data_IF_177150020142
#
_entry.id   IF_177150020142
#
_cell.length_a   1.000
_cell.length_b   1.000
_cell.length_c   1.000
_cell.angle_alpha   90.00
_cell.angle_beta   90.00
_cell.angle_gamma   90.00
#
_symmetry.space_group_name_H-M   'P 1'
#
loop_
_entity.id
_entity.type
_entity.pdbx_description
1 polymer ?
#
# COMPACT_ATOMS: atom_id res chain seq x y z
N UNK A 1 20.96 -32.60 -10.65
CA UNK A 1 20.59 -31.64 -9.50
C UNK A 1 20.03 -30.01 -9.70
N UNK A 2 20.83 -29.27 -10.35
CA UNK A 2 20.97 -27.99 -10.93
C UNK A 2 19.34 -27.56 -11.13
N UNK A 3 19.18 -28.42 -12.26
CA UNK A 3 18.12 -28.20 -13.41
C UNK A 3 16.75 -27.94 -12.70
N UNK A 4 16.70 -29.49 -11.99
CA UNK A 4 15.21 -29.63 -10.63
C UNK A 4 15.26 -28.03 -10.01
N UNK A 5 16.05 -27.49 -9.06
CA UNK A 5 16.44 -26.85 -8.11
C UNK A 5 15.87 -25.45 -9.15
N UNK A 6 16.31 -25.04 -10.00
CA UNK A 6 16.37 -23.86 -10.78
C UNK A 6 14.49 -23.80 -11.10
N UNK A 7 13.93 -24.87 -11.64
CA UNK A 7 12.66 -25.42 -12.00
C UNK A 7 11.80 -25.04 -10.74
N UNK A 8 11.88 -25.72 -9.30
CA UNK A 8 11.36 -25.38 -8.03
C UNK A 8 11.59 -23.73 -8.08
N UNK A 9 12.69 -22.97 -7.89
CA UNK A 9 12.74 -22.15 -7.68
C UNK A 9 12.04 -20.96 -8.78
N UNK A 10 11.48 -21.15 -9.75
CA UNK A 10 11.15 -20.26 -10.94
C UNK A 10 9.66 -20.78 -10.61
N UNK A 11 9.40 -21.86 -10.51
CA UNK A 11 7.37 -22.27 -9.70
C UNK A 11 7.51 -20.95 -8.84
N UNK A 12 8.11 -21.00 -7.40
CA UNK A 12 7.89 -20.72 -6.57
C UNK A 12 7.98 -19.01 -6.61
N UNK A 13 8.99 -18.13 -7.83
CA UNK A 13 8.85 -17.08 -8.05
C UNK A 13 7.22 -16.87 -9.06
N UNK A 14 6.75 -17.94 -9.65
CA UNK A 14 5.84 -17.62 -10.55
C UNK A 14 4.24 -17.23 -9.41
N UNK A 15 4.44 -18.44 -8.44
CA UNK A 15 3.88 -18.38 -7.68
C UNK A 15 3.83 -17.31 -6.48
N UNK A 16 4.86 -16.71 -6.60
CA UNK A 16 4.61 -14.82 -5.63
C UNK A 16 4.03 -14.06 -6.54
N UNK A 17 4.03 -13.91 -7.82
CA UNK A 17 3.57 -13.31 -8.93
C UNK A 17 1.87 -12.83 -8.77
N UNK A 18 1.15 -13.90 -7.69
CA UNK A 18 -0.16 -13.89 -8.38
C UNK A 18 -0.88 -13.57 -6.73
N UNK A 19 -1.80 -11.98 -7.19
CA UNK A 19 -2.03 -11.35 -6.07
C UNK A 19 -1.77 -10.45 -5.31
N UNK A 20 -2.55 -9.10 -5.55
CA UNK A 20 -1.56 -8.25 -4.57
C UNK A 20 -0.29 -7.37 -4.15
N UNK A 21 0.50 -8.17 -5.06
CA UNK A 21 1.71 -7.46 -4.12
C UNK A 21 2.28 -5.95 -4.89
N UNK A 22 2.50 -5.17 -3.57
CA UNK A 22 2.80 -3.78 -4.64
C UNK A 22 4.10 -3.48 -4.30
N UNK A 23 4.26 -3.06 -6.20
CA UNK A 23 6.02 -3.19 -6.84
C UNK A 23 6.37 -1.59 -5.89
N UNK A 24 7.33 -1.78 -5.63
CA UNK A 24 8.34 -0.69 -5.09
C UNK A 24 9.29 -0.33 -5.94
N UNK A 25 8.99 0.77 -6.76
CA UNK A 25 9.54 1.79 -7.46
C UNK A 25 10.98 1.90 -6.69
N UNK A 26 10.70 3.16 -5.60
CA UNK A 26 12.05 3.48 -5.22
C UNK A 26 11.76 3.19 -3.77
N UNK A 27 12.90 3.07 -2.78
CA UNK A 27 13.02 2.99 -1.65
C UNK A 27 12.87 4.19 -0.69
N UNK A 28 11.97 4.16 0.42
CA UNK A 28 11.94 5.49 0.67
C UNK A 28 12.85 6.29 1.86
N UNK A 29 12.81 7.42 2.05
CA UNK A 29 13.86 7.52 2.95
C UNK A 29 13.32 6.93 4.78
N UNK A 30 14.10 6.54 4.95
CA UNK A 30 14.16 5.90 6.56
C UNK A 30 13.17 6.88 7.45
N UNK A 31 12.24 6.28 7.84
CA UNK A 31 11.55 7.08 8.95
C UNK A 31 12.94 7.24 10.55
N UNK A 32 12.96 8.54 10.90
CA UNK A 32 13.72 8.88 11.93
C UNK A 32 13.49 9.29 12.89
N UNK A 33 11.88 8.86 13.45
CA UNK A 33 10.94 9.44 14.58
C UNK A 33 9.57 9.11 14.37
N UNK A 34 9.15 9.11 15.61
CA UNK A 34 7.47 8.55 15.30
C UNK A 34 6.92 10.49 15.08
N UNK A 35 7.32 10.85 14.97
CA UNK A 35 6.80 12.60 14.29
C UNK A 35 6.36 12.48 12.44
N UNK A 36 7.67 11.29 11.89
CA UNK A 36 7.82 11.50 10.67
C UNK A 36 6.78 10.10 10.00
N UNK A 37 5.99 9.69 10.98
CA UNK A 37 4.33 8.94 11.07
C UNK A 37 3.27 9.36 10.58
N UNK A 38 3.57 10.33 9.60
CA UNK A 38 1.92 11.02 8.93
C UNK A 38 2.24 10.42 7.67
N UNK A 39 0.79 10.33 7.54
CA UNK A 39 0.19 9.84 6.58
C UNK A 39 -0.57 10.26 6.03
N UNK A 40 -0.95 10.75 4.46
CA UNK A 40 -2.46 11.49 3.83
C UNK A 40 -2.77 10.49 3.39
N UNK A 41 -4.73 10.03 3.20
CA UNK A 41 -5.04 9.42 2.47
C UNK A 41 -5.85 9.92 1.67
N UNK A 42 -6.37 9.18 0.18
CA UNK A 42 -6.98 10.50 -0.34
C UNK A 42 -7.43 9.80 -1.43
N UNK A 43 -8.35 9.85 -2.40
CA UNK A 43 -8.76 9.01 -3.47
C UNK A 43 -9.90 7.97 -3.24
N UNK A 44 -9.94 7.52 -2.28
CA UNK A 44 -10.68 6.35 -1.40
C UNK A 44 -12.25 6.76 -1.29
N UNK A 45 -12.80 5.82 -1.55
CA UNK A 45 -14.42 6.24 -0.68
C UNK A 45 -14.58 5.56 0.63
N UNK A 46 -15.33 6.68 1.57
CA UNK A 46 -15.49 6.58 2.62
C UNK A 46 -15.38 5.04 3.97
N UNK A 47 -15.76 4.44 3.28
CA UNK A 47 -15.87 2.82 4.19
C UNK A 47 -14.16 2.47 4.02
N UNK A 48 -12.91 2.35 2.85
CA UNK A 48 -11.61 2.11 2.80
C UNK A 48 -11.16 3.34 3.56
N UNK A 49 -11.64 4.55 4.13
CA UNK A 49 -10.78 5.97 3.81
C UNK A 49 -10.96 5.77 5.63
N UNK A 50 -11.79 5.30 6.14
CA UNK A 50 -12.59 4.78 7.39
C UNK A 50 -11.74 3.76 7.90
N UNK A 51 -11.61 2.31 7.17
CA UNK A 51 -11.23 1.24 7.84
C UNK A 51 -9.13 1.36 7.75
N UNK A 52 -8.37 1.64 6.79
CA UNK A 52 -7.34 2.30 6.79
C UNK A 52 -7.07 2.86 7.59
N UNK A 53 -8.09 3.87 7.59
CA UNK A 53 -7.36 5.50 8.58
C UNK A 53 -7.29 4.42 10.76
N UNK A 54 -8.74 4.02 10.46
CA UNK A 54 -8.51 3.38 11.91
C UNK A 54 -7.40 2.24 12.36
N UNK A 55 -6.99 1.56 11.19
CA UNK A 55 -5.95 0.51 11.85
C UNK A 55 -4.81 1.18 11.70
N UNK A 56 -4.18 1.70 10.94
CA UNK A 56 -3.18 2.94 11.15
C UNK A 56 -2.54 3.49 12.16
N UNK A 57 -4.30 4.84 12.72
CA UNK A 57 -3.58 5.09 14.20
C UNK A 57 -3.85 4.26 15.06
N UNK A 58 -4.61 3.40 15.28
CA UNK A 58 -4.57 2.14 16.53
C UNK A 58 -3.41 1.34 16.97
N UNK A 59 -2.89 0.70 15.83
CA UNK A 59 -2.84 -0.48 15.83
C UNK A 59 -1.08 -0.59 15.15
N UNK A 60 -0.87 0.56 14.94
CA UNK A 60 0.40 0.96 13.67
C UNK A 60 1.38 2.19 14.01
N UNK A 61 0.50 3.07 14.88
CA UNK A 61 0.78 4.56 15.46
C UNK A 61 1.09 5.40 14.25
N UNK A 62 0.39 4.98 13.45
CA UNK A 62 0.46 6.51 12.35
C UNK A 62 -0.55 7.24 12.67
N UNK A 63 -0.12 8.96 12.29
CA UNK A 63 -1.26 9.84 12.73
C UNK A 63 -1.40 10.41 10.89
N UNK A 64 -2.94 10.25 10.68
CA UNK A 64 -3.66 9.86 9.30
C UNK A 64 -4.30 11.17 9.18
N UNK A 65 -4.71 11.87 8.03
CA UNK A 65 -4.70 13.06 7.45
C UNK A 65 -5.69 12.44 6.85
N UNK A 66 -7.15 12.77 6.33
CA UNK A 66 -7.58 12.11 5.13
C UNK A 66 -8.50 13.53 4.52
N UNK A 67 -8.95 14.20 3.30
CA UNK A 67 -9.86 14.85 2.88
C UNK A 67 -8.34 15.77 2.48
N UNK A 68 -7.41 16.45 3.12
CA UNK A 68 -6.46 17.57 2.89
C UNK A 68 -5.05 17.11 3.48
N UNK A 69 -3.88 17.61 2.97
CA UNK A 69 -2.97 17.29 3.27
C UNK A 69 -2.64 18.98 3.46
N UNK A 70 -1.94 19.41 4.71
CA UNK A 70 -1.38 20.26 5.33
C UNK A 70 -0.40 20.43 4.93
N UNK A 71 0.73 19.79 4.03
CA UNK A 71 1.69 20.15 4.12
C UNK A 71 3.27 19.63 4.68
N UNK A 72 2.22 18.64 5.83
CA UNK A 72 2.88 17.84 6.88
C UNK A 72 3.12 16.76 6.96
N UNK A 73 2.61 15.96 6.11
CA UNK A 73 2.42 14.44 5.82
C UNK A 73 3.92 14.13 5.08
N UNK A 74 4.57 12.64 5.54
CA UNK A 74 5.41 12.19 5.19
C UNK A 74 5.65 11.37 4.25
N UNK A 75 4.04 10.60 4.00
CA UNK A 75 3.66 9.70 2.90
C UNK A 75 2.36 10.50 2.54
N UNK A 76 2.26 9.94 1.25
CA UNK A 76 0.35 9.76 0.42
C UNK A 76 0.15 8.15 0.66
N UNK A 77 -0.75 7.96 0.63
CA UNK A 77 -1.54 6.68 0.08
C UNK A 77 -2.81 7.30 -0.87
N UNK A 78 -2.97 7.06 -2.05
CA UNK A 78 -3.64 7.84 -3.33
C UNK A 78 -4.09 6.69 -3.75
N UNK A 79 -6.10 6.40 -3.78
CA UNK A 79 -6.49 5.46 -4.51
C UNK A 79 -7.11 6.41 -6.10
N UNK A 80 -6.93 5.48 -7.43
CA UNK A 80 -7.05 6.15 -7.90
C UNK A 80 -7.81 5.13 -9.40
N UNK A 81 -8.56 5.11 -9.56
CA UNK A 81 -9.41 4.71 -10.65
C UNK A 81 -10.27 3.60 -10.04
N UNK A 82 -10.61 3.64 -8.94
CA UNK A 82 -11.64 2.63 -7.88
C UNK A 82 -12.81 2.27 -8.45
N UNK A 83 -13.29 1.49 -9.22
CA UNK A 83 -14.43 0.28 -9.87
C UNK A 83 -14.90 -0.25 -8.73
N UNK A 84 -15.93 -0.44 -8.09
CA UNK A 84 -16.61 -2.08 -8.14
C UNK A 84 -16.96 -2.87 -9.17
N UNK A 85 -16.59 -4.09 -9.22
CA UNK A 85 -17.14 -4.96 -10.33
C UNK A 85 -17.56 -6.11 -10.22
N UNK A 86 -19.04 -5.89 -9.49
CA UNK A 86 -19.84 -6.70 -8.79
C UNK A 86 -18.85 -7.75 -7.72
N UNK A 87 -19.44 -9.20 -8.20
CA UNK A 87 -19.10 -10.61 -7.61
C UNK A 87 -17.66 -10.83 -7.35
N UNK A 88 -16.65 -9.66 -8.54
CA UNK A 88 -15.44 -9.84 -8.87
C UNK A 88 -14.62 -9.11 -7.82
N UNK A 89 -15.65 -8.33 -6.85
CA UNK A 89 -14.83 -7.08 -6.29
C UNK A 89 -14.18 -5.80 -6.91
N UNK A 90 -13.02 -4.88 -6.04
CA UNK A 90 -12.44 -3.69 -6.58
C UNK A 90 -11.31 -4.11 -8.17
N UNK A 91 -11.55 -3.03 -8.66
CA UNK A 91 -10.19 -2.81 -9.68
C UNK A 91 -9.78 -1.34 -9.09
N UNK A 92 -8.81 -0.77 -9.26
CA UNK A 92 -7.78 0.01 -9.34
C UNK A 92 -6.28 0.39 -9.15
N UNK A 93 -5.69 1.36 -8.73
CA UNK A 93 -4.78 1.40 -8.00
C UNK A 93 -4.34 2.32 -7.48
N UNK A 94 -3.45 1.76 -6.08
CA UNK A 94 -2.91 2.50 -4.95
C UNK A 94 -1.69 3.00 -5.25
N UNK A 95 -1.71 3.87 -5.00
CA UNK A 95 -0.20 4.47 -5.07
C UNK A 95 0.24 5.36 -4.10
N UNK A 96 1.63 4.67 -3.17
CA UNK A 96 1.97 5.48 -2.12
C UNK A 96 2.68 6.46 -2.73
N UNK A 97 3.51 7.60 -2.16
CA UNK A 97 4.50 8.34 -2.42
C UNK A 97 5.26 9.09 -1.05
N UNK A 98 6.70 8.90 -1.13
CA UNK A 98 7.39 10.12 0.32
C UNK A 98 7.06 11.40 -0.44
N UNK A 99 6.48 12.12 0.62
CA UNK A 99 6.09 13.18 0.23
C UNK A 99 7.53 14.04 0.93
N UNK A 100 8.36 13.46 1.59
CA UNK A 100 9.70 14.32 1.99
C UNK A 100 10.68 13.85 0.82
N UNK A 101 10.58 13.04 0.03
CA UNK A 101 11.44 13.74 -1.30
C UNK A 101 10.57 13.71 -2.75
N UNK A 102 9.11 13.63 -2.56
CA UNK A 102 8.29 14.07 -3.81
C UNK A 102 8.27 12.44 -4.75
N UNK A 103 8.87 11.53 -4.29
CA UNK A 103 9.08 10.38 -5.11
C UNK A 103 7.74 9.16 -4.74
N UNK A 104 7.39 8.99 -6.12
CA UNK A 104 6.29 7.71 -5.67
C UNK A 104 7.38 6.54 -5.53
N UNK A 105 7.54 5.43 -4.42
CA UNK A 105 7.63 4.96 -3.58
C UNK A 105 7.29 3.42 -4.00
N UNK A 106 6.14 3.16 -4.65
CA UNK A 106 5.30 1.82 -5.05
C UNK A 106 3.61 2.39 -5.38
N UNK A 107 3.48 1.20 -6.14
CA UNK A 107 2.31 1.24 -6.64
C UNK A 107 1.73 -0.44 -6.30
N UNK A 108 0.10 -0.53 -6.58
CA UNK A 108 -0.56 -1.15 -6.12
C UNK A 108 -1.62 -1.63 -7.15
N UNK A 109 -1.80 -2.35 -8.50
CA UNK A 109 -2.85 -2.26 -9.08
C UNK A 109 -3.62 -3.89 -8.87
N UNK A 110 -4.77 -3.46 -9.01
CA UNK A 110 -5.71 -4.60 -9.29
C UNK A 110 -6.75 -4.72 -10.08
N UNK A 111 -7.17 -5.59 -10.08
CA UNK A 111 -8.51 -6.09 -11.19
C UNK A 111 -9.43 -6.61 -11.05
N UNK A 112 -9.46 -7.17 -9.36
CA UNK A 112 -10.54 -8.03 -9.04
C UNK A 112 -10.30 -8.41 -7.50
N UNK A 113 -10.08 -7.96 -6.89
CA UNK A 113 -9.42 -8.24 -5.42
C UNK A 113 -11.02 -7.17 -4.55
N UNK A 114 -11.31 -8.16 -3.30
CA UNK A 114 -12.12 -7.85 -2.24
C UNK A 114 -11.44 -6.72 -1.41
N UNK A 115 -12.40 -6.27 -1.01
CA UNK A 115 -12.22 -5.06 -0.03
C UNK A 115 -10.82 -5.39 1.21
N UNK A 116 -11.08 -6.73 1.78
CA UNK A 116 -10.25 -6.69 3.06
C UNK A 116 -8.82 -7.09 2.63
N UNK A 117 -8.67 -7.24 1.39
CA UNK A 117 -7.28 -8.04 0.51
C UNK A 117 -6.37 -6.59 0.27
N UNK A 118 -7.10 -5.71 -0.11
CA UNK A 118 -7.19 -3.97 -0.91
C UNK A 118 -6.43 -3.29 0.67
N UNK A 119 -7.10 -3.68 1.88
CA UNK A 119 -6.35 -2.67 2.87
C UNK A 119 -5.41 -3.77 3.49
N UNK A 120 -5.38 -4.60 3.50
CA UNK A 120 -4.06 -5.96 3.92
C UNK A 120 -3.05 -5.23 3.14
N UNK A 121 -3.10 -5.38 1.98
CA UNK A 121 -1.86 -4.87 1.18
C UNK A 121 -1.65 -3.42 1.23
N UNK A 122 -2.29 -2.65 1.63
CA UNK A 122 -2.10 -1.36 2.00
C UNK A 122 -1.02 -1.28 3.44
N UNK A 123 -1.89 -1.91 4.46
CA UNK A 123 -1.35 -2.40 5.44
C UNK A 123 0.28 -2.83 5.97
N UNK A 124 0.21 -3.74 4.99
CA UNK A 124 1.47 -4.73 5.30
C UNK A 124 2.33 -3.75 4.57
N UNK A 125 2.05 -3.05 3.67
CA UNK A 125 3.21 -1.72 2.87
C UNK A 125 3.58 -0.78 4.33
N UNK A 126 2.71 -0.18 4.51
CA UNK A 126 3.02 0.77 5.64
C UNK A 126 3.62 0.06 6.69
N UNK A 127 3.15 -0.80 7.28
CA UNK A 127 3.98 -1.52 8.23
C UNK A 127 5.58 -1.73 7.73
N UNK A 128 5.95 -2.32 6.48
CA UNK A 128 7.06 -2.59 6.03
C UNK A 128 8.03 -0.87 5.68
N UNK A 129 7.46 -0.04 5.18
CA UNK A 129 8.22 1.11 5.07
C UNK A 129 8.44 1.94 6.46
N UNK A 130 7.56 1.50 7.78
CA UNK A 130 8.17 1.85 8.44
C UNK A 130 8.83 1.00 9.98
N UNK A 131 9.43 0.10 8.96
CA UNK A 131 10.78 -0.38 9.54
C UNK A 131 10.27 -1.66 10.65
N UNK A 132 8.97 -1.67 10.38
CA UNK A 132 8.19 -2.85 11.91
C UNK A 132 7.81 -4.23 11.24
#
# INVERSE_FOLDING_TARGET
MKKFFLLIFLLISILTYSKGHIEEITTPKPIRSSKEKTVFISGFPTDFETAISYILENDYGWNVAIINNNGTDSFSIECRSLYYRDFKGYEGIVQFTDLRTGKRIGYYEFSSEKFDNIIINILDYMNYISGN
#
